data_IF_589328179595
#
_entry.id   IF_589328179595
#
_cell.length_a   1.000
_cell.length_b   1.000
_cell.length_c   1.000
_cell.angle_alpha   90.00
_cell.angle_beta   90.00
_cell.angle_gamma   90.00
#
_symmetry.space_group_name_H-M   'P 1'
#
loop_
_entity.id
_entity.type
_entity.pdbx_description
1 polymer ?
#
# COMPACT_ATOMS: atom_id res chain seq x y z
N UNK A 1 8.23 16.94 44.69
CA UNK A 1 7.71 16.42 44.11
C UNK A 1 8.25 16.15 42.70
N UNK A 2 8.77 14.75 42.46
CA UNK A 2 9.47 14.22 41.25
C UNK A 2 8.90 14.29 40.24
N UNK A 3 9.34 14.68 39.23
CA UNK A 3 9.12 15.11 37.62
C UNK A 3 8.48 13.53 37.43
N UNK A 4 7.01 13.62 36.61
CA UNK A 4 6.13 12.69 35.54
C UNK A 4 7.41 12.43 33.71
N UNK A 5 8.42 12.80 34.03
CA UNK A 5 8.36 11.42 32.80
C UNK A 5 7.79 10.46 32.71
N UNK A 6 6.97 10.52 32.21
CA UNK A 6 5.51 10.04 30.77
C UNK A 6 6.40 10.53 29.92
N UNK A 7 7.97 10.13 29.02
CA UNK A 7 7.38 10.36 27.77
C UNK A 7 7.67 9.37 26.93
N UNK A 8 5.97 8.65 26.77
CA UNK A 8 5.65 7.88 25.87
C UNK A 8 6.85 7.84 24.09
N UNK A 9 7.39 7.20 24.55
CA UNK A 9 8.39 6.42 23.27
C UNK A 9 7.32 5.79 22.12
N UNK A 10 6.37 7.06 21.95
CA UNK A 10 5.55 6.41 20.26
C UNK A 10 7.25 6.04 19.65
N UNK A 11 7.22 4.71 20.11
CA UNK A 11 7.97 3.94 18.49
C UNK A 11 7.32 4.14 17.60
N UNK A 12 7.21 4.84 16.69
CA UNK A 12 6.77 5.11 15.36
C UNK A 12 7.31 3.89 14.76
N UNK A 13 6.33 2.68 14.82
CA UNK A 13 6.31 1.93 13.91
C UNK A 13 6.62 1.97 12.13
N UNK A 14 7.58 2.60 11.94
CA UNK A 14 7.68 2.75 10.28
C UNK A 14 7.90 0.77 10.08
N UNK A 15 7.09 0.63 9.09
CA UNK A 15 7.78 -0.54 8.83
C UNK A 15 9.56 -0.92 8.06
N UNK A 16 9.90 -2.24 8.32
CA UNK A 16 11.14 -2.31 7.51
C UNK A 16 11.27 -2.09 6.34
N UNK A 17 12.24 -1.99 5.43
CA UNK A 17 11.89 -2.23 3.70
C UNK A 17 11.80 -3.56 3.07
N UNK A 18 12.04 -4.32 4.16
CA UNK A 18 11.53 -6.19 3.48
C UNK A 18 9.69 -6.41 4.06
N UNK A 19 9.59 -5.45 4.88
CA UNK A 19 7.54 -5.47 4.62
C UNK A 19 7.31 -4.77 4.23
N UNK A 20 8.00 -3.54 3.72
CA UNK A 20 7.29 -2.96 2.17
C UNK A 20 7.50 -3.85 1.20
N UNK A 21 8.86 -4.20 0.98
CA UNK A 21 8.69 -5.03 -0.10
C UNK A 21 7.55 -5.71 -0.59
N UNK A 22 6.57 -6.78 0.53
CA UNK A 22 5.91 -7.81 0.60
C UNK A 22 4.86 -7.09 0.91
N UNK A 23 4.53 -6.10 1.06
CA UNK A 23 3.18 -5.34 1.13
C UNK A 23 3.46 -4.74 -0.49
N UNK A 24 4.36 -4.31 -1.11
CA UNK A 24 4.03 -3.67 -2.36
C UNK A 24 3.86 -4.98 -3.42
N UNK A 25 4.50 -6.41 -3.38
CA UNK A 25 4.08 -7.48 -3.78
C UNK A 25 2.67 -7.69 -3.74
N UNK A 26 1.95 -7.61 -2.61
CA UNK A 26 0.56 -7.66 -2.14
C UNK A 26 -0.15 -7.08 -2.90
N UNK A 27 -0.02 -5.91 -3.18
CA UNK A 27 -0.44 -4.65 -3.96
C UNK A 27 -0.47 -4.96 -5.38
N UNK A 28 1.17 -5.24 -5.57
CA UNK A 28 0.97 -5.60 -6.90
C UNK A 28 -0.06 -6.85 -7.66
N UNK A 29 -0.08 -8.14 -6.95
CA UNK A 29 -1.07 -9.29 -6.68
C UNK A 29 -2.26 -8.88 -7.13
N UNK A 30 -2.72 -7.85 -6.39
CA UNK A 30 -4.03 -7.39 -5.87
C UNK A 30 -4.13 -6.90 -6.83
N UNK A 31 -4.05 -6.05 -7.78
CA UNK A 31 -4.25 -4.96 -8.95
C UNK A 31 -4.23 -6.02 -9.93
N UNK A 32 -3.18 -7.12 -10.39
CA UNK A 32 -3.60 -8.00 -11.57
C UNK A 32 -4.87 -9.00 -11.33
N UNK A 33 -5.23 -9.43 -10.41
CA UNK A 33 -6.36 -9.98 -10.03
C UNK A 33 -7.54 -9.34 -9.84
N UNK A 34 -7.56 -7.92 -9.74
CA UNK A 34 -8.83 -7.08 -10.60
C UNK A 34 -8.71 -6.82 -11.60
N UNK A 35 -7.61 -6.55 -12.09
CA UNK A 35 -7.46 -6.26 -13.73
C UNK A 35 -8.34 -7.60 -14.75
N UNK A 36 -7.81 -8.61 -13.95
CA UNK A 36 -8.55 -10.11 -14.69
C UNK A 36 -9.99 -10.18 -14.31
N UNK A 37 -10.42 -9.83 -13.23
CA UNK A 37 -11.82 -9.40 -12.90
C UNK A 37 -12.40 -8.00 -13.46
N UNK A 38 -11.55 -7.47 -13.72
CA UNK A 38 -12.17 -6.01 -13.95
C UNK A 38 -12.49 -6.33 -16.12
N UNK A 39 -12.09 -7.58 -16.89
CA UNK A 39 -12.70 -8.04 -17.97
C UNK A 39 -13.65 -8.58 -18.21
N UNK A 40 -13.78 -9.37 -17.11
CA UNK A 40 -15.35 -10.20 -16.98
C UNK A 40 -16.76 -9.45 -16.45
N UNK A 41 -16.38 -8.26 -15.95
CA UNK A 41 -17.68 -7.30 -16.19
C UNK A 41 -18.15 -6.73 -17.18
N UNK A 42 -18.64 -7.46 -17.98
CA UNK A 42 -19.93 -7.15 -18.99
C UNK A 42 -21.10 -6.25 -19.14
N UNK A 43 -21.99 -6.06 -17.89
CA UNK A 43 -22.87 -4.70 -17.50
C UNK A 43 -21.81 -2.95 -17.24
N UNK A 44 -22.48 -2.31 -18.01
CA UNK A 44 -21.91 -1.09 -17.74
C UNK A 44 -21.63 -0.30 -16.37
N UNK A 45 -22.73 -0.51 -15.37
CA UNK A 45 -22.65 -0.23 -14.70
C UNK A 45 -21.27 -0.57 -13.61
N UNK A 46 -21.41 -2.12 -13.47
CA UNK A 46 -19.95 -3.15 -13.41
C UNK A 46 -19.15 -2.47 -13.97
N UNK A 47 -18.85 -2.66 -15.40
CA UNK A 47 -17.39 -1.88 -15.63
C UNK A 47 -17.09 -0.82 -15.17
N UNK A 48 -17.27 0.69 -14.87
CA UNK A 48 -17.21 1.44 -13.93
C UNK A 48 -16.85 1.30 -12.23
N UNK A 49 -17.73 0.74 -11.78
CA UNK A 49 -16.94 0.16 -10.74
C UNK A 49 -16.03 -0.57 -10.57
N UNK A 50 -15.91 -1.78 -11.40
CA UNK A 50 -14.66 -2.59 -11.68
C UNK A 50 -13.13 -1.50 -11.73
N UNK A 51 -13.83 -1.00 -13.12
CA UNK A 51 -12.55 0.42 -13.45
C UNK A 51 -12.06 0.94 -12.28
N UNK A 52 -12.86 1.49 -11.33
CA UNK A 52 -12.39 2.00 -10.35
C UNK A 52 -11.77 1.79 -9.03
N UNK A 53 -12.12 0.38 -8.94
CA UNK A 53 -11.22 -0.39 -7.89
C UNK A 53 -9.88 -0.93 -8.96
N UNK A 54 -9.13 -1.22 -9.78
CA UNK A 54 -8.40 -1.28 -10.27
C UNK A 54 -7.55 0.27 -10.22
N UNK A 55 -8.08 0.89 -10.53
CA UNK A 55 -7.76 2.98 -10.53
C UNK A 55 -7.21 3.07 -9.31
N UNK A 56 -8.10 2.43 -8.03
CA UNK A 56 -7.34 2.61 -6.42
C UNK A 56 -6.62 1.84 -6.33
N UNK A 57 -6.38 0.54 -6.37
CA UNK A 57 -5.31 -0.27 -6.47
C UNK A 57 -4.33 -0.25 -6.85
N UNK A 58 -3.99 0.60 -7.98
CA UNK A 58 -3.23 1.18 -9.13
C UNK A 58 -2.38 2.41 -8.21
N UNK A 59 -3.06 2.94 -7.67
CA UNK A 59 -2.79 4.26 -6.40
C UNK A 59 -1.81 3.54 -5.62
N UNK A 60 -2.59 2.54 -4.65
CA UNK A 60 -2.20 2.49 -3.21
C UNK A 60 -0.65 1.66 -3.77
N UNK A 61 -0.73 1.11 -5.24
CA UNK A 61 0.80 0.56 -5.43
C UNK A 61 1.77 1.53 -5.46
N UNK A 62 1.66 2.43 -6.27
CA UNK A 62 2.16 4.06 -6.61
C UNK A 62 2.67 4.10 -5.40
N UNK A 63 1.79 4.74 -4.19
CA UNK A 63 2.31 4.88 -2.51
C UNK A 63 3.45 4.01 -1.83
N UNK A 64 3.01 2.92 -2.00
CA UNK A 64 3.71 1.38 -1.25
C UNK A 64 4.64 1.43 -2.04
N UNK A 65 5.00 1.29 -3.69
CA UNK A 65 6.13 1.41 -4.14
C UNK A 65 7.29 2.80 -3.95
N UNK A 66 6.56 4.22 -3.75
CA UNK A 66 7.47 5.31 -3.45
C UNK A 66 7.83 5.64 -1.87
N UNK A 67 7.15 4.52 -1.11
CA UNK A 67 7.90 4.52 0.55
C UNK A 67 8.93 3.21 0.20
N UNK A 68 8.94 2.23 -0.05
CA UNK A 68 9.33 0.79 0.07
C UNK A 68 10.96 1.62 -1.13
N UNK A 69 10.93 2.68 -2.06
CA UNK A 69 11.66 3.18 -2.18
C UNK A 69 12.86 3.84 -1.82
N UNK A 70 11.93 5.14 -1.25
CA UNK A 70 12.43 6.08 -0.42
C UNK A 70 13.10 4.91 1.26
N UNK A 71 12.25 4.07 2.17
CA UNK A 71 13.05 3.36 2.73
C UNK A 71 14.58 2.98 2.56
N UNK A 72 14.27 2.36 1.31
CA UNK A 72 15.79 1.07 0.59
C UNK A 72 16.18 2.53 0.32
N UNK A 73 16.63 3.54 -0.06
CA UNK A 73 17.47 4.64 -0.22
C UNK A 73 17.99 5.54 1.42
N UNK A 74 17.16 5.29 2.33
CA UNK A 74 17.68 5.19 3.59
C UNK A 74 18.92 4.35 4.32
N UNK A 75 18.51 2.99 3.99
CA UNK A 75 19.02 1.97 4.38
C UNK A 75 20.28 1.71 3.80
N UNK A 76 20.82 2.20 2.49
CA UNK A 76 22.07 2.53 1.56
C UNK A 76 23.16 3.56 2.15
#
# INVERSE_FOLDING_TARGET
>A
MADNKQNESTDELNPSAAELEKETMLVRVQLVEQQQQARTCTDPQQQAICATAVVRTAHDLLDTEKEWKDKREEEE
#
